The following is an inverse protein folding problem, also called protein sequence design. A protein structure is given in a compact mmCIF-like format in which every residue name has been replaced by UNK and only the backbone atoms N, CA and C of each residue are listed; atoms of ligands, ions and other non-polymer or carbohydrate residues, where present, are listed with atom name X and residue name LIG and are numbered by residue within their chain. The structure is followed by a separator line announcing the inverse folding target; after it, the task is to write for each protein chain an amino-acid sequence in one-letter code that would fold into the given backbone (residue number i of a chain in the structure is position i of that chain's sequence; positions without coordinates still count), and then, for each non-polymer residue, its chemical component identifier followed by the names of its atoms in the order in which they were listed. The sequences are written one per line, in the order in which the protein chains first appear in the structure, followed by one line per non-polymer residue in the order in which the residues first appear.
data_IF_148787909306
#
_entry.id   IF_148787909306
#
_cell.length_a   1.000
_cell.length_b   1.000
_cell.length_c   1.000
_cell.angle_alpha   90.00
_cell.angle_beta   90.00
_cell.angle_gamma   90.00
#
_symmetry.space_group_name_H-M   'P 1'
#
loop_
_entity.id
_entity.type
_entity.pdbx_description
1 polymer ?
#
# COMPACT_ATOMS: atom_id res chain seq x y z
N UNK A 1 -14.55 5.58 -3.29
CA UNK A 1 -14.07 6.67 -2.96
C UNK A 1 -15.09 6.79 -1.51
N UNK A 2 -14.59 7.37 -0.07
CA UNK A 2 -15.28 7.49 0.97
C UNK A 2 -15.66 9.16 1.18
N UNK A 3 -14.40 9.47 0.47
CA UNK A 3 -14.20 11.07 1.34
C UNK A 3 -13.33 11.56 0.06
N UNK A 4 -13.63 12.70 -0.52
CA UNK A 4 -12.88 13.38 -1.85
C UNK A 4 -11.58 14.08 -1.45
N UNK A 5 -10.68 14.24 -2.26
CA UNK A 5 -9.32 14.47 -1.77
C UNK A 5 -9.76 16.19 -1.40
N UNK A 6 -8.88 16.27 -0.04
CA UNK A 6 -8.98 17.76 0.56
C UNK A 6 -7.25 18.00 0.06
N UNK A 7 -7.08 19.66 -0.88
CA UNK A 7 -5.90 19.78 -0.63
C UNK A 7 -4.89 20.41 0.81
N UNK A 8 -5.73 20.41 1.98
CA UNK A 8 -5.72 20.72 3.43
C UNK A 8 -5.16 19.51 3.94
N UNK A 9 -5.69 18.32 3.79
CA UNK A 9 -4.76 16.70 4.45
C UNK A 9 -3.35 16.47 3.44
N UNK A 10 -3.15 15.27 4.23
CA UNK A 10 -1.80 14.55 4.04
C UNK A 10 -2.70 13.27 3.75
N UNK A 11 -2.10 12.89 2.31
CA UNK A 11 -2.16 11.48 2.25
C UNK A 11 -0.97 10.55 2.00
N UNK A 12 -1.26 8.72 2.52
CA UNK A 12 -0.62 8.16 1.70
C UNK A 12 -1.27 7.10 1.06
N UNK A 13 -0.33 6.14 0.20
CA UNK A 13 -0.90 5.14 -0.81
C UNK A 13 -0.32 3.74 -0.22
N UNK A 14 -0.91 2.87 -0.50
CA UNK A 14 -0.35 1.30 -0.92
C UNK A 14 -1.36 0.79 -1.80
N UNK A 15 -0.18 -0.10 -2.60
CA UNK A 15 -0.37 -0.27 -3.90
C UNK A 15 0.13 -1.80 -3.75
N UNK A 16 -1.20 -2.72 -3.91
CA UNK A 16 -1.06 -4.31 -4.26
C UNK A 16 -1.36 -4.41 -5.69
N UNK A 17 -0.40 -5.50 -6.53
CA UNK A 17 -0.30 -5.53 -8.08
C UNK A 17 -0.68 -6.59 -8.37
N UNK A 18 -1.67 -7.43 -9.54
CA UNK A 18 -1.81 -8.28 -9.87
C UNK A 18 -1.42 -8.13 -11.13
N UNK A 19 -2.18 -9.72 -11.95
CA UNK A 19 -2.03 -9.94 -13.70
C UNK A 19 -2.96 -9.20 -14.09
N UNK A 20 -4.46 -9.35 -13.14
CA UNK A 20 -5.57 -9.15 -14.31
C UNK A 20 -5.85 -10.17 -14.68
N UNK A 21 -5.81 -11.61 -14.49
CA UNK A 21 -6.57 -12.51 -14.88
C UNK A 21 -7.52 -13.41 -14.11
N UNK A 22 -8.49 -12.72 -13.51
CA UNK A 22 -9.47 -13.09 -12.70
C UNK A 22 -8.86 -13.73 -11.36
N UNK A 23 -8.13 -13.72 -11.25
CA UNK A 23 -8.09 -14.40 -9.57
C UNK A 23 -7.32 -13.21 -8.72
N UNK A 24 -6.15 -12.51 -8.13
CA UNK A 24 -5.80 -11.79 -7.09
C UNK A 24 -6.16 -10.54 -7.98
N UNK A 25 -6.40 -9.83 -7.27
CA UNK A 25 -7.10 -8.05 -7.72
C UNK A 25 -5.94 -7.46 -7.31
N UNK A 26 -5.84 -6.42 -8.77
CA UNK A 26 -4.87 -4.99 -8.12
C UNK A 26 -5.75 -3.83 -7.48
N UNK A 27 -4.93 -3.61 -6.29
CA UNK A 27 -5.55 -2.81 -5.97
C UNK A 27 -4.59 -1.45 -5.45
N UNK A 28 -5.62 -0.44 -5.51
CA UNK A 28 -4.96 1.09 -4.25
C UNK A 28 -6.11 1.36 -3.06
N UNK A 29 -4.91 1.86 -2.36
CA UNK A 29 -5.67 1.99 -1.00
C UNK A 29 -5.12 3.57 -1.17
N UNK A 30 -5.82 4.43 -0.26
CA UNK A 30 -5.50 5.77 0.10
C UNK A 30 -5.87 6.06 1.61
N UNK A 31 -5.07 6.55 2.45
CA UNK A 31 -5.32 6.36 4.17
C UNK A 31 -4.62 8.38 4.46
N UNK A 32 -6.16 8.82 4.43
CA UNK A 32 -5.57 10.41 5.16
C UNK A 32 -4.58 9.77 6.69
N UNK A 33 -3.69 10.76 6.67
CA UNK A 33 -2.82 10.76 7.97
C UNK A 33 -2.74 12.07 8.50
N UNK A 34 -3.24 12.92 7.95
CA UNK A 34 -3.38 14.20 8.72
C UNK A 34 -3.29 14.74 10.54
N UNK A 35 -4.22 13.57 10.84
CA UNK A 35 -4.19 12.96 12.60
C UNK A 35 -3.12 12.33 12.31
N UNK A 36 -2.72 11.91 13.07
CA UNK A 36 -1.72 10.45 13.68
C UNK A 36 -2.27 9.48 14.22
N UNK A 37 -3.32 9.94 15.16
CA UNK A 37 -4.39 9.33 15.99
C UNK A 37 -5.15 8.95 15.69
N UNK A 38 -5.91 10.38 14.36
CA UNK A 38 -7.20 9.18 13.56
C UNK A 38 -6.68 9.32 12.33
N UNK A 39 -5.78 8.11 11.58
CA UNK A 39 -5.78 7.83 10.52
C UNK A 39 -6.69 6.71 9.87
N UNK A 40 -7.22 7.45 8.79
CA UNK A 40 -8.49 7.07 7.98
C UNK A 40 -8.48 6.63 6.87
N UNK A 41 -9.09 5.06 6.56
CA UNK A 41 -9.44 4.97 4.82
C UNK A 41 -10.24 5.75 3.84
N UNK A 42 -10.09 6.65 3.15
CA UNK A 42 -10.64 7.18 2.94
C UNK A 42 -11.05 7.01 0.78
N UNK A 43 -10.10 5.97 0.47
CA UNK A 43 -10.40 5.69 -0.52
C UNK A 43 -10.03 4.16 -0.94
N UNK A 44 -10.72 3.36 -1.25
CA UNK A 44 -10.03 2.08 -2.10
C UNK A 44 -10.25 1.97 -3.92
N UNK A 45 -9.42 1.78 -4.53
CA UNK A 45 -9.67 1.03 -5.76
C UNK A 45 -9.66 -0.50 -5.84
N UNK A 46 -10.36 -1.53 -6.62
CA UNK A 46 -9.72 -2.94 -6.84
C UNK A 46 -10.33 -3.18 -8.12
N UNK A 47 -9.61 -4.22 -8.78
CA UNK A 47 -10.13 -4.77 -9.81
C UNK A 47 -9.44 -5.87 -10.31
N UNK A 48 -9.76 -7.10 -10.64
CA UNK A 48 -8.65 -8.50 -10.87
C UNK A 48 -8.79 -8.87 -12.22
N UNK A 49 -9.34 -8.06 -12.80
CA UNK A 49 -9.44 -8.25 -14.69
C UNK A 49 -8.25 -6.68 -15.18
N UNK A 50 -8.26 -5.48 -14.72
CA UNK A 50 -7.11 -5.25 -14.97
C UNK A 50 -5.83 -5.41 -15.53
N UNK A 51 -5.48 -5.08 -16.30
CA UNK A 51 -4.00 -5.24 -17.17
C UNK A 51 -2.95 -4.39 -16.17
N UNK A 52 -1.85 -4.71 -15.91
CA UNK A 52 -0.40 -4.16 -15.23
C UNK A 52 -0.39 -2.79 -15.67
N UNK A 53 -0.50 -2.35 -17.15
CA UNK A 53 -0.39 -1.58 -17.66
C UNK A 53 -1.29 -0.10 -17.96
N UNK A 54 -2.45 -1.34 -17.66
CA UNK A 54 -4.24 0.14 -17.59
C UNK A 54 -4.20 -0.04 -16.15
N UNK A 55 -3.66 -0.55 -15.57
CA UNK A 55 -3.26 -0.32 -13.51
C UNK A 55 -2.90 1.08 -13.50
N UNK A 56 -1.34 0.74 -14.11
CA UNK A 56 -0.11 2.03 -14.15
C UNK A 56 -1.16 3.27 -14.65
N UNK A 57 -1.91 3.42 -15.15
CA UNK A 57 -2.75 5.15 -15.33
C UNK A 57 -3.78 4.91 -14.44
N UNK A 58 -4.23 4.30 -14.00
CA UNK A 58 -5.50 3.90 -13.00
C UNK A 58 -4.59 4.63 -11.61
N UNK A 59 -3.83 3.81 -11.31
CA UNK A 59 -3.32 4.69 -10.31
C UNK A 59 -2.46 5.66 -10.01
N UNK A 60 -1.74 6.18 -11.29
CA UNK A 60 -1.40 7.51 -11.67
C UNK A 60 -2.72 8.31 -11.14
N UNK A 61 -3.83 8.36 -12.18
CA UNK A 61 -4.86 9.18 -12.30
C UNK A 61 -5.43 9.39 -10.31
N UNK A 62 -5.91 8.09 -9.73
CA UNK A 62 -6.16 8.30 -8.30
C UNK A 62 -5.11 8.85 -7.82
N UNK A 63 -3.70 8.64 -7.54
CA UNK A 63 -2.62 9.53 -6.60
C UNK A 63 -2.93 10.83 -7.53
N UNK A 64 -2.75 10.94 -8.44
CA UNK A 64 -2.48 12.47 -8.91
C UNK A 64 -3.97 13.23 -8.34
N UNK A 65 -5.51 12.81 -8.12
CA UNK A 65 -6.31 13.41 -7.71
C UNK A 65 -6.33 13.65 -6.13
N UNK A 66 -5.21 12.99 -5.19
CA UNK A 66 -5.11 12.78 -3.95
C UNK A 66 -4.09 14.07 -3.31
N UNK A 67 -3.68 14.90 -4.52
CA UNK A 67 -2.42 16.04 -4.46
C UNK A 67 -0.91 14.87 -4.48
N UNK A 68 -0.89 13.80 -5.37
CA UNK A 68 0.34 13.35 -5.40
C UNK A 68 0.98 12.39 -3.46
N UNK A 69 0.38 11.60 -3.19
CA UNK A 69 0.61 10.91 -1.83
C UNK A 69 2.25 10.65 -2.16
N UNK A 70 2.41 10.31 -0.57
CA UNK A 70 3.60 9.38 -0.93
C UNK A 70 3.16 8.05 -1.18
N UNK A 71 3.55 7.02 -1.80
CA UNK A 71 3.02 6.03 -2.39
C UNK A 71 4.32 4.86 -2.18
N UNK A 72 3.97 3.49 -1.27
CA UNK A 72 4.40 2.10 -1.45
C UNK A 72 3.74 1.42 -2.66
N UNK A 73 4.70 0.90 -3.34
CA UNK A 73 3.99 0.21 -4.41
C UNK A 73 5.09 -1.70 -4.45
N UNK A 74 4.22 -2.76 -4.43
CA UNK A 74 4.68 -3.74 -4.53
C UNK A 74 5.51 -4.02 -5.69
N UNK A 75 6.27 -4.71 -5.82
CA UNK A 75 7.48 -4.45 -7.14
C UNK A 75 7.63 -5.86 -7.39
N UNK A 76 7.02 -7.19 -6.84
CA UNK A 76 7.13 -8.70 -7.14
C UNK A 76 6.66 -8.77 -8.42
N UNK A 77 6.45 -9.60 -9.01
CA UNK A 77 5.90 -10.35 -10.47
C UNK A 77 5.84 -8.71 -11.36
N UNK A 78 4.19 -8.75 -11.74
CA UNK A 78 4.26 -7.56 -12.50
C UNK A 78 4.29 -6.15 -12.19
N UNK A 79 4.02 -5.90 -10.48
CA UNK A 79 4.68 -4.96 -10.12
C UNK A 79 5.78 -3.98 -10.25
N UNK A 80 7.02 -4.57 -10.61
CA UNK A 80 8.19 -3.87 -11.36
C UNK A 80 7.71 -2.93 -12.75
N UNK A 81 6.85 -3.89 -13.10
CA UNK A 81 6.12 -2.80 -14.59
C UNK A 81 5.59 -1.71 -13.97
N UNK A 82 4.98 -2.05 -13.26
CA UNK A 82 3.80 -0.89 -12.88
C UNK A 82 4.55 -0.15 -12.40
N UNK A 83 6.03 -0.50 -11.05
CA UNK A 83 6.20 1.05 -10.51
C UNK A 83 7.15 1.82 -11.76
N UNK A 84 8.18 1.21 -12.65
CA UNK A 84 8.94 1.67 -13.67
C UNK A 84 7.75 2.61 -14.35
N UNK A 85 6.68 1.94 -14.80
CA UNK A 85 6.08 3.08 -15.59
C UNK A 85 5.71 4.19 -15.23
N UNK A 86 5.28 4.03 -13.72
CA UNK A 86 4.43 5.51 -12.92
C UNK A 86 6.25 6.05 -12.69
N UNK A 87 7.39 5.40 -12.46
CA UNK A 87 8.35 6.51 -12.15
C UNK A 87 8.80 7.40 -13.56
N UNK A 88 9.02 6.05 -14.37
CA UNK A 88 9.55 7.13 -15.55
C UNK A 88 8.69 7.42 -16.41
N UNK A 89 7.67 6.71 -16.93
CA UNK A 89 7.08 6.86 -18.16
C UNK A 89 5.80 7.97 -17.79
N UNK A 90 5.11 8.18 -16.41
CA UNK A 90 4.24 8.99 -16.37
C UNK A 90 4.51 10.12 -15.16
N UNK A 91 5.86 9.95 -14.71
CA UNK A 91 6.63 10.69 -13.63
C UNK A 91 5.91 11.03 -12.69
N UNK A 92 5.58 9.94 -12.15
CA UNK A 92 4.88 10.27 -10.73
C UNK A 92 6.10 10.20 -9.62
N UNK A 93 6.10 11.11 -8.71
CA UNK A 93 7.23 12.09 -8.43
C UNK A 93 7.51 11.23 -7.02
N UNK A 94 6.64 10.89 -6.25
CA UNK A 94 6.80 10.56 -4.95
C UNK A 94 6.74 9.02 -4.44
N UNK A 95 7.37 8.35 -5.27
CA UNK A 95 7.43 6.57 -4.64
C UNK A 95 8.20 6.22 -3.67
N UNK A 96 8.02 5.44 -3.17
CA UNK A 96 9.13 5.30 -1.78
C UNK A 96 10.18 4.15 -2.18
N UNK A 97 11.03 4.35 -1.96
CA UNK A 97 12.30 3.63 -2.60
C UNK A 97 12.50 2.86 -1.05
N UNK A 98 12.61 1.62 -1.37
CA UNK A 98 12.72 0.64 0.00
C UNK A 98 14.25 -0.23 -0.12
N UNK A 99 14.97 -0.35 0.43
CA UNK A 99 16.19 -1.12 0.34
C UNK A 99 17.26 -0.98 1.79
N UNK A 100 17.71 -1.85 1.89
CA UNK A 100 18.71 -2.25 3.56
C UNK A 100 19.75 -1.31 3.29
N UNK A 101 20.08 -0.61 4.30
CA UNK A 101 21.81 -0.21 4.57
C UNK A 101 21.82 0.92 3.92
N UNK A 102 23.10 1.68 4.18
CA UNK A 102 23.65 2.95 4.02
C UNK A 102 24.90 2.24 2.63
N UNK A 103 25.33 1.06 2.31
CA UNK A 103 26.04 0.54 1.49
C UNK A 103 25.12 0.85 -0.07
N UNK A 104 24.31 0.77 -0.15
CA UNK A 104 23.21 0.78 -1.23
C UNK A 104 22.40 1.92 -1.76
N UNK A 105 22.89 3.06 -1.24
CA UNK A 105 22.48 4.38 -1.76
C UNK A 105 22.30 4.82 -2.99
N UNK A 106 23.19 4.20 -4.23
CA UNK A 106 23.55 4.18 -5.50
C UNK A 106 22.55 3.35 -6.16
N UNK A 107 21.52 1.99 -5.73
CA UNK A 107 21.16 1.45 -6.31
C UNK A 107 19.77 1.48 -5.35
N UNK A 108 19.21 2.09 -5.22
CA UNK A 108 17.92 2.62 -4.43
C UNK A 108 17.02 2.30 -5.12
N UNK A 109 15.83 0.76 -5.32
CA UNK A 109 14.55 0.59 -6.13
C UNK A 109 13.48 1.34 -6.24
N UNK A 110 13.05 1.79 -6.40
CA UNK A 110 11.99 2.21 -6.41
C UNK A 110 10.50 1.26 -6.07
N UNK A 111 9.74 1.60 -5.18
CA UNK A 111 8.49 0.13 -4.57
C UNK A 111 9.60 -0.80 -3.59
N UNK A 112 8.53 -2.12 -3.41
CA UNK A 112 8.91 -2.76 -1.89
C UNK A 112 9.09 -3.91 -2.99
N UNK A 113 10.21 -4.91 -2.53
CA UNK A 113 10.12 -6.54 -2.77
C UNK A 113 9.44 -6.80 -1.05
N UNK A 114 7.99 -7.67 -1.43
CA UNK A 114 7.75 -8.31 -0.43
C UNK A 114 8.09 -9.43 -0.12
N UNK A 115 8.35 -9.53 1.46
CA UNK A 115 9.05 -10.85 1.79
C UNK A 115 8.95 -11.28 3.23
N UNK A 116 9.03 -12.03 3.66
CA UNK A 116 8.39 -12.65 5.29
C UNK A 116 8.47 -11.70 6.30
N UNK A 117 9.88 -10.82 6.26
CA UNK A 117 10.13 -9.89 7.36
C UNK A 117 9.59 -8.56 6.42
N UNK A 118 9.76 -7.99 5.54
CA UNK A 118 8.35 -7.22 5.22
C UNK A 118 7.20 -7.21 5.77
N UNK A 119 6.32 -8.33 5.06
CA UNK A 119 4.90 -8.63 5.88
C UNK A 119 5.06 -8.33 7.47
N UNK A 120 6.08 -9.39 7.81
CA UNK A 120 5.66 -9.06 9.47
C UNK A 120 5.52 -7.83 9.78
N UNK A 121 6.94 -6.80 9.61
CA UNK A 121 7.15 -5.78 10.40
C UNK A 121 5.51 -5.05 9.84
N UNK A 122 5.03 -4.95 8.55
CA UNK A 122 3.82 -4.01 7.80
C UNK A 122 2.63 -5.30 8.96
N UNK A 123 2.58 -5.95 9.00
CA UNK A 123 1.76 -6.84 10.12
C UNK A 123 1.51 -6.09 11.77
N UNK A 124 2.80 -5.51 12.36
CA UNK A 124 2.76 -5.11 13.21
C UNK A 124 2.71 -3.61 13.24
N UNK A 125 2.67 -2.83 12.16
CA UNK A 125 2.44 -1.64 12.10
C UNK A 125 1.08 -1.81 11.90
N UNK A 126 0.15 -2.43 11.25
CA UNK A 126 -1.32 -2.87 11.07
C UNK A 126 -2.02 -2.60 12.65
N UNK A 127 -1.35 -4.25 13.26
CA UNK A 127 -1.84 -3.93 14.41
C UNK A 127 -1.98 -2.80 15.09
N UNK A 128 -1.12 -2.38 15.45
CA UNK A 128 -0.65 -1.25 16.54
C UNK A 128 -2.49 -0.25 15.62
N UNK A 129 -2.18 0.02 14.18
CA UNK A 129 -3.18 1.07 14.07
C UNK A 129 -4.23 0.35 14.19
N UNK A 130 -4.61 -0.54 13.98
CA UNK A 130 -6.29 -0.82 14.62
C UNK A 130 -6.45 -0.92 15.94
N UNK A 131 -5.57 -0.86 17.12
CA UNK A 131 -5.26 -1.19 18.37
C UNK A 131 -5.77 0.25 18.98
N UNK A 132 -4.69 0.71 18.04
CA UNK A 132 -5.14 1.90 19.25
C UNK A 132 -5.26 3.36 18.22
N UNK A 133 -5.08 3.46 17.21
CA UNK A 133 -5.87 4.64 16.33
C UNK A 133 -7.12 4.99 15.47
N UNK A 134 -7.72 3.86 15.79
CA UNK A 134 -9.36 3.55 15.22
C UNK A 134 -10.05 2.71 15.76
N UNK A 135 -11.03 3.07 16.75
CA UNK A 135 -12.45 2.76 16.87
C UNK A 135 -13.44 2.84 15.38
N UNK A 136 -13.30 4.48 14.49
CA UNK A 136 -14.14 4.21 13.65
C UNK A 136 -13.59 4.33 12.27
N UNK A 137 -12.36 4.11 12.22
CA UNK A 137 -11.07 3.94 10.91
C UNK A 137 -11.72 2.59 9.94
N UNK A 138 -12.26 1.57 11.00
CA UNK A 138 -11.63 0.27 10.36
C UNK A 138 -12.38 0.23 8.77
N UNK A 139 -10.99 -0.31 8.29
CA UNK A 139 -11.91 -1.16 6.86
C UNK A 139 -13.28 -1.55 6.68
N UNK A 140 -14.15 -0.46 5.76
CA UNK A 140 -15.39 -1.50 5.50
C UNK A 140 -15.62 -2.54 4.85
N UNK A 141 -16.85 -3.36 5.29
CA UNK A 141 -17.22 -5.21 4.75
C UNK A 141 -15.83 -5.55 4.44
N UNK A 142 -15.24 -4.75 3.28
CA UNK A 142 -14.58 -6.42 2.26
C UNK A 142 -13.27 -6.54 2.49
N UNK A 143 -12.67 -5.30 2.86
CA UNK A 143 -11.46 -5.34 4.31
C UNK A 143 -11.65 -6.24 5.18
N UNK A 144 -12.44 -5.75 5.86
CA UNK A 144 -12.78 -6.95 7.37
C UNK A 144 -12.94 -8.20 6.88
N UNK A 145 -13.29 -8.55 5.87
CA UNK A 145 -13.35 -10.41 5.46
C UNK A 145 -12.14 -10.68 5.54
N UNK A 146 -11.11 -9.96 4.83
CA UNK A 146 -9.91 -10.83 4.55
C UNK A 146 -9.16 -10.54 5.61
N UNK A 147 -9.43 -9.51 6.44
CA UNK A 147 -8.72 -9.33 7.58
C UNK A 147 -8.85 -10.38 8.76
N UNK A 148 -10.00 -10.79 8.89
CA UNK A 148 -10.33 -11.97 9.46
C UNK A 148 -9.80 -12.96 9.37
N UNK A 149 -9.52 -13.20 7.86
CA UNK A 149 -8.91 -14.61 7.26
C UNK A 149 -7.54 -14.74 6.78
N UNK A 150 -6.80 -13.21 7.28
CA UNK A 150 -5.17 -12.90 7.17
C UNK A 150 -4.80 -13.66 8.22
N UNK A 151 -3.63 -14.58 8.53
CA UNK A 151 -3.44 -15.68 9.59
C UNK A 151 -1.70 -16.15 9.12
N UNK A 152 -1.47 -16.38 10.32
CA UNK A 152 0.30 -16.86 10.36
C UNK A 152 0.38 -17.77 10.23
N UNK A 153 1.25 -18.74 9.70
CA UNK A 153 1.13 -19.77 9.24
C UNK A 153 2.38 -20.40 9.86
N UNK A 154 2.52 -21.62 10.54
CA UNK A 154 3.81 -22.31 11.26
C UNK A 154 5.16 -21.96 10.85
N UNK A 155 5.18 -21.88 9.36
CA UNK A 155 6.49 -21.44 8.78
C UNK A 155 6.88 -19.62 9.29
N UNK A 156 6.00 -18.88 9.67
CA UNK A 156 6.34 -17.68 9.97
C UNK A 156 5.31 -17.04 9.05
N UNK A 157 4.92 -17.81 7.93
CA UNK A 157 4.52 -16.42 6.63
C UNK A 157 3.40 -15.82 7.11
N UNK A 158 2.75 -14.78 6.34
CA UNK A 158 1.35 -14.20 7.03
C UNK A 158 0.60 -14.07 5.45
N UNK A 159 -0.53 -15.16 5.21
CA UNK A 159 -1.10 -14.93 3.95
C UNK A 159 -2.82 -15.06 4.24
N UNK A 160 -3.49 -14.76 3.41
CA UNK A 160 -5.38 -15.22 3.55
C UNK A 160 -5.22 -17.10 3.99
N UNK A 161 -6.27 -17.51 4.28
CA UNK A 161 -6.30 -19.23 4.52
C UNK A 161 -6.58 -19.49 3.27
N UNK A 162 -7.04 -20.64 3.19
CA UNK A 162 -6.91 -21.70 1.37
C UNK A 162 -8.24 -21.13 1.24
N UNK A 163 -8.26 -20.69 -0.11
CA UNK A 163 -9.64 -20.24 -0.82
C UNK A 163 -10.10 -18.86 -0.41
N UNK A 164 -9.36 -18.57 0.52
CA UNK A 164 -9.41 -16.71 0.62
C UNK A 164 -8.49 -15.41 0.12
N UNK A 165 -8.95 -14.43 0.12
CA UNK A 165 -8.25 -13.45 -0.82
C UNK A 165 -7.23 -12.52 0.34
N UNK A 166 -6.02 -12.01 0.28
CA UNK A 166 -5.50 -10.66 0.90
C UNK A 166 -5.30 -9.45 0.28
N UNK A 167 -5.45 -9.77 -0.99
CA UNK A 167 -5.03 -8.39 -1.51
C UNK A 167 -5.84 -7.14 -0.84
N UNK A 168 -6.64 -7.00 -0.32
CA UNK A 168 -7.07 -5.69 0.22
C UNK A 168 -5.89 -5.68 1.68
N UNK A 169 -5.87 -6.67 2.52
CA UNK A 169 -4.63 -6.51 3.31
C UNK A 169 -3.56 -6.16 3.13
N UNK A 170 -2.99 -6.37 1.72
CA UNK A 170 -1.24 -6.35 1.40
C UNK A 170 -1.45 -4.95 0.90
N UNK A 171 -2.41 -4.14 0.55
CA UNK A 171 -2.34 -3.01 -0.08
C UNK A 171 -2.57 -2.00 1.27
N UNK A 172 -4.06 -2.12 2.50
CA UNK A 172 -3.56 -1.54 3.76
C UNK A 172 -2.19 -1.93 4.33
N UNK A 173 -1.36 -3.02 4.09
CA UNK A 173 -0.03 -3.03 4.84
C UNK A 173 1.38 -2.07 4.47
N UNK A 174 1.15 -2.11 3.02
CA UNK A 174 1.41 -0.98 2.81
C UNK A 174 1.23 0.69 2.48
N UNK A 175 0.12 0.68 2.77
CA UNK A 175 -0.44 2.07 3.05
C UNK A 175 0.53 2.61 4.31
N UNK A 176 0.24 1.52 5.30
CA UNK A 176 0.81 1.53 6.97
C UNK A 176 2.10 1.83 6.99
N UNK A 177 2.89 0.20 6.34
CA UNK A 177 4.27 0.98 6.08
C UNK A 177 4.96 1.65 5.83
N UNK A 178 4.40 2.96 5.29
CA UNK A 178 5.22 4.54 4.98
C UNK A 178 4.95 5.26 5.74
N UNK A 179 4.10 5.04 7.13
CA UNK A 179 4.59 5.22 8.24
C UNK A 179 5.08 5.17 9.12
N UNK A 180 6.44 3.85 8.70
CA UNK A 180 7.30 3.32 9.28
C UNK A 180 8.77 4.30 9.74
N UNK A 181 8.72 4.70 10.90
CA UNK A 181 9.67 5.86 11.43
C UNK A 181 11.12 6.42 10.42
N UNK A 182 11.31 5.20 9.80
CA UNK A 182 12.81 5.53 8.58
C UNK A 182 11.98 6.56 7.12
N UNK A 183 11.18 5.64 7.39
CA UNK A 183 10.49 6.30 6.25
C UNK A 183 9.74 7.43 6.09
N UNK A 184 9.12 7.66 7.14
CA UNK A 184 8.39 8.83 7.83
C UNK A 184 9.42 10.58 8.17
N UNK A 185 10.34 10.05 8.45
CA UNK A 185 11.69 10.69 8.77
C UNK A 185 12.26 11.33 7.33
N UNK A 186 12.55 10.62 6.24
CA UNK A 186 12.63 11.16 4.90
C UNK A 186 11.63 11.59 4.37
N UNK A 187 10.65 11.41 4.66
CA UNK A 187 9.46 12.23 3.51
C UNK A 187 8.86 13.01 4.01
N UNK A 188 8.50 12.96 5.26
CA UNK A 188 7.84 14.33 5.80
C UNK A 188 8.46 15.06 6.65
N UNK A 189 9.31 15.04 6.57
CA UNK A 189 10.34 16.44 7.60
C UNK A 189 10.38 16.19 9.29
N UNK A 190 9.85 14.69 10.26
CA UNK A 190 9.07 14.63 11.06
C UNK A 190 10.44 14.62 11.98
#
# INVERSE_FOLDING_TARGET
IWEEADPSRIYVAGVDTSEGVGKDSSIVQILDITDPVDIRQVAVYRSNMISPLEFSNKVHSILRNYGNPLALIERNNCGAQVVDRLAIDLGYPKIVSYGNSAAHRKNRMQGMIAHTNTKHKGVLNMRYWINDCCEESIPKKQGLSELRHFVRYPNGTWKARHGENDDLVMALLYSLYVLDTDIAEKYFDI
#
